data_IF_432059162141
#
_entry.id   IF_432059162141
#
_cell.length_a   1.000
_cell.length_b   1.000
_cell.length_c   1.000
_cell.angle_alpha   90.00
_cell.angle_beta   90.00
_cell.angle_gamma   90.00
#
_symmetry.space_group_name_H-M   'P 1'
#
loop_
_entity.id
_entity.type
_entity.pdbx_description
1 polymer ?
#
# COMPACT_ATOMS: atom_id res chain seq x y z
N UNK A 1 -4.31 17.86 -10.54
CA UNK A 1 -3.63 17.29 -9.54
C UNK A 1 -2.39 16.17 -9.92
N UNK A 2 -1.15 16.61 -10.05
CA UNK A 2 -0.35 15.38 -10.34
C UNK A 2 -0.16 14.75 -9.62
N UNK A 3 0.10 13.54 -10.65
CA UNK A 3 0.47 12.23 -9.79
C UNK A 3 1.45 12.26 -9.37
N UNK A 4 1.85 11.80 -7.82
CA UNK A 4 3.47 11.79 -7.17
C UNK A 4 4.32 10.61 -8.52
N UNK A 5 5.40 11.05 -8.34
CA UNK A 5 6.63 10.47 -9.13
C UNK A 5 6.82 8.64 -8.91
N UNK A 6 6.87 9.09 -7.86
CA UNK A 6 6.74 7.41 -6.96
C UNK A 6 5.77 6.54 -7.27
N UNK A 7 4.30 7.17 -7.26
CA UNK A 7 3.47 6.29 -8.35
C UNK A 7 3.58 6.16 -9.40
N UNK A 8 3.81 7.04 -10.33
CA UNK A 8 4.24 6.75 -11.33
C UNK A 8 5.19 5.42 -12.19
N UNK A 9 6.34 5.34 -10.59
CA UNK A 9 7.29 4.53 -10.65
C UNK A 9 6.87 3.01 -10.96
N UNK A 10 6.22 3.14 -9.36
CA UNK A 10 5.49 1.67 -9.12
C UNK A 10 4.70 1.30 -9.98
N UNK A 11 4.10 2.21 -11.30
CA UNK A 11 3.37 1.58 -12.38
C UNK A 11 3.74 0.74 -13.35
N UNK A 12 5.19 1.49 -13.44
CA UNK A 12 6.21 1.40 -14.38
C UNK A 12 7.07 -0.38 -13.80
N UNK A 13 6.81 -0.26 -12.52
CA UNK A 13 7.38 -1.43 -11.87
C UNK A 13 6.40 -2.90 -11.71
N UNK A 14 5.08 -2.31 -11.83
CA UNK A 14 3.54 -3.43 -11.64
C UNK A 14 3.93 -3.94 -13.28
N UNK A 15 3.84 -2.99 -14.19
CA UNK A 15 3.88 -3.18 -16.00
C UNK A 15 5.36 -4.50 -15.89
N UNK A 16 6.30 -4.07 -15.29
CA UNK A 16 7.22 -4.55 -16.05
C UNK A 16 7.58 -6.02 -15.15
N UNK A 17 7.09 -6.55 -13.90
CA UNK A 17 7.46 -7.83 -13.14
C UNK A 17 5.86 -8.38 -12.77
N UNK A 18 5.05 -7.69 -13.35
CA UNK A 18 3.46 -8.77 -13.41
C UNK A 18 2.82 -8.35 -14.68
N UNK A 19 1.17 -9.33 -14.85
CA UNK A 19 0.73 -9.23 -15.57
C UNK A 19 -0.71 -8.40 -15.24
N UNK A 20 -0.75 -7.46 -15.04
CA UNK A 20 -2.16 -6.92 -14.03
C UNK A 20 -2.71 -6.06 -15.16
N UNK A 21 -3.81 -6.17 -15.14
CA UNK A 21 -4.96 -5.63 -15.38
C UNK A 21 -5.18 -4.02 -15.95
N UNK A 22 -5.10 -3.83 -15.03
CA UNK A 22 -5.15 -2.54 -14.05
C UNK A 22 -4.14 -2.24 -12.80
N UNK A 23 -2.66 -1.91 -13.42
CA UNK A 23 -1.63 -1.63 -12.43
C UNK A 23 -2.03 -0.27 -11.84
N UNK A 24 -2.88 0.76 -12.66
CA UNK A 24 -2.49 2.42 -12.16
C UNK A 24 -3.72 2.11 -11.15
N UNK A 25 -4.72 1.45 -11.23
CA UNK A 25 -5.46 1.07 -10.25
C UNK A 25 -4.79 0.73 -8.67
N UNK A 26 -4.14 -0.65 -8.90
CA UNK A 26 -3.55 -0.72 -7.54
C UNK A 26 -2.40 0.09 -7.59
N UNK A 27 -1.68 0.77 -7.65
CA UNK A 27 -0.83 2.10 -7.24
C UNK A 27 -1.30 2.85 -6.74
N UNK A 28 -2.40 3.38 -7.30
CA UNK A 28 -3.59 4.23 -7.32
C UNK A 28 -4.28 3.92 -5.39
N UNK A 29 -4.59 2.54 -4.92
CA UNK A 29 -4.66 2.04 -3.73
C UNK A 29 -4.12 2.39 -2.66
N UNK A 30 -2.60 2.00 -3.31
CA UNK A 30 -1.34 2.00 -2.38
C UNK A 30 -1.44 3.69 -1.53
N UNK A 31 -1.74 4.70 -2.32
CA UNK A 31 -1.42 5.72 -2.22
C UNK A 31 -2.23 6.35 -1.99
N UNK A 32 -3.64 6.14 -2.61
CA UNK A 32 -5.00 6.86 -1.38
C UNK A 32 -4.76 5.54 0.21
N UNK A 33 -4.57 5.13 0.53
CA UNK A 33 -4.63 4.41 1.74
C UNK A 33 -3.21 5.86 2.81
N UNK A 34 -2.83 6.69 2.08
CA UNK A 34 -2.45 7.81 3.08
C UNK A 34 -3.27 8.86 3.65
N UNK A 35 -4.78 8.32 2.73
CA UNK A 35 -6.18 9.13 3.72
C UNK A 35 -6.40 8.73 5.06
N UNK A 36 -5.98 7.36 4.94
CA UNK A 36 -6.71 6.85 6.23
C UNK A 36 -5.61 7.28 7.62
N UNK A 37 -6.14 7.84 8.62
CA UNK A 37 -5.72 8.19 9.71
C UNK A 37 -5.77 7.06 10.52
N UNK A 38 -4.54 6.24 10.67
CA UNK A 38 -4.39 4.57 11.57
C UNK A 38 -3.64 5.45 12.50
N UNK A 39 -3.01 6.87 12.49
CA UNK A 39 -1.91 6.98 13.55
C UNK A 39 -0.43 6.67 13.28
N UNK A 40 -0.35 5.87 12.07
CA UNK A 40 1.16 6.02 11.37
C UNK A 40 1.25 6.71 10.24
N UNK A 41 2.74 7.20 9.99
CA UNK A 41 2.96 7.98 8.84
C UNK A 41 3.29 6.96 7.68
N UNK A 42 2.93 7.53 6.62
CA UNK A 42 2.87 6.40 5.60
C UNK A 42 3.97 5.78 4.96
N UNK A 43 5.21 6.34 5.60
CA UNK A 43 6.72 6.10 5.07
C UNK A 43 6.78 5.07 5.83
N UNK A 44 6.42 4.54 7.26
CA UNK A 44 6.69 4.03 8.06
C UNK A 44 5.90 3.00 7.94
N UNK A 45 4.82 2.59 6.90
CA UNK A 45 4.60 1.46 6.95
C UNK A 45 5.46 0.38 6.52
N UNK A 46 5.90 0.68 5.50
CA UNK A 46 6.82 -0.01 4.31
C UNK A 46 8.43 -0.19 5.08
N UNK A 47 8.48 -0.14 6.33
CA UNK A 47 10.01 -0.04 7.15
C UNK A 47 10.29 -1.85 7.12
N UNK A 48 9.17 -2.77 7.37
CA UNK A 48 9.13 -3.94 7.61
C UNK A 48 7.82 -4.84 7.70
N UNK A 49 8.24 -6.41 7.10
CA UNK A 49 6.99 -7.10 7.24
C UNK A 49 6.21 -6.58 8.72
N UNK A 50 6.67 -6.41 9.46
CA UNK A 50 6.35 -5.97 11.16
C UNK A 50 5.40 -5.16 11.12
N UNK A 51 5.97 -3.73 10.90
CA UNK A 51 5.36 -2.64 10.41
C UNK A 51 3.82 -2.43 9.59
N UNK A 52 4.42 -3.02 8.45
CA UNK A 52 3.11 -3.53 7.46
C UNK A 52 2.26 -4.63 7.82
N UNK A 53 2.39 -5.71 8.88
CA UNK A 53 1.05 -6.04 9.56
C UNK A 53 0.37 -5.30 11.20
N UNK A 54 1.44 -4.63 11.68
CA UNK A 54 0.64 -3.79 12.47
C UNK A 54 -0.10 -2.53 12.11
N UNK A 55 0.32 -2.11 10.90
CA UNK A 55 -0.48 -0.80 9.94
C UNK A 55 -1.97 -1.67 9.60
N UNK A 56 -1.82 -3.05 9.07
CA UNK A 56 -3.00 -3.57 8.77
C UNK A 56 -3.91 -4.11 9.72
N UNK A 57 -3.32 -3.83 11.07
CA UNK A 57 -4.60 -4.43 12.52
C UNK A 57 -5.02 -2.88 12.51
N UNK A 58 -3.95 -1.60 12.39
CA UNK A 58 -4.69 -0.49 12.52
C UNK A 58 -5.59 -0.47 11.81
N UNK A 59 -5.71 -0.52 10.40
CA UNK A 59 -6.38 -0.38 8.97
C UNK A 59 -8.01 -0.77 9.14
N UNK A 60 -7.99 -2.26 9.84
CA UNK A 60 -8.58 -3.03 10.15
C UNK A 60 -10.18 -1.97 10.86
N UNK A 61 -8.99 -1.68 12.54
CA UNK A 61 -9.77 -0.74 13.67
C UNK A 61 -10.47 0.54 13.41
N UNK A 62 -9.72 1.09 12.02
CA UNK A 62 -10.09 2.19 11.43
C UNK A 62 -11.67 1.71 10.57
N UNK A 63 -11.11 0.57 9.77
CA UNK A 63 -12.50 0.44 8.98
C UNK A 63 -14.02 0.41 10.01
N UNK A 64 -13.56 -0.67 11.21
CA UNK A 64 -14.52 -0.79 11.90
C UNK A 64 -15.41 0.54 12.33
N UNK A 65 -14.31 1.40 12.79
CA UNK A 65 -14.49 2.54 13.25
C UNK A 65 -15.59 3.58 12.56
N UNK A 66 -15.50 3.56 11.20
CA UNK A 66 -15.99 4.13 10.19
C UNK A 66 -17.19 3.86 9.80
N UNK A 67 -17.61 2.22 10.39
CA UNK A 67 -18.42 1.16 10.03
C UNK A 67 -18.65 0.66 8.90
N UNK A 68 -17.41 0.34 8.01
CA UNK A 68 -17.02 0.20 6.70
C UNK A 68 -17.51 -1.73 6.46
N UNK A 69 -18.72 -2.12 5.69
CA UNK A 69 -18.34 -3.44 5.87
C UNK A 69 -17.09 -4.26 4.99
N UNK A 70 -17.10 -5.58 6.28
CA UNK A 70 -16.06 -6.51 5.62
C UNK A 70 -14.97 -5.45 5.72
N UNK A 71 -14.47 -5.36 7.36
CA UNK A 71 -13.13 -4.32 7.51
C UNK A 71 -12.10 -5.18 7.09
N UNK A 72 -11.93 -6.76 7.67
CA UNK A 72 -10.90 -7.66 7.16
C UNK A 72 -10.69 -7.71 6.09
N UNK A 73 -11.64 -7.85 5.01
CA UNK A 73 -11.69 -8.20 3.80
C UNK A 73 -11.01 -6.93 3.32
N UNK A 74 -11.31 -5.46 3.41
CA UNK A 74 -10.85 -4.20 2.87
C UNK A 74 -9.25 -4.23 3.24
N UNK A 75 -8.97 -4.53 4.34
CA UNK A 75 -7.59 -4.09 4.65
C UNK A 75 -6.57 -5.01 4.54
N UNK A 76 -7.19 -6.29 4.01
CA UNK A 76 -6.54 -7.36 2.95
C UNK A 76 -5.89 -7.19 2.23
N UNK A 77 -6.88 -6.07 1.20
CA UNK A 77 -6.77 -5.85 -0.22
C UNK A 77 -5.97 -4.77 -0.20
N UNK A 78 -5.59 -3.85 1.05
CA UNK A 78 -4.63 -3.15 1.27
C UNK A 78 -3.59 -3.19 1.65
N UNK A 79 -3.66 -4.76 1.85
CA UNK A 79 -2.06 -5.48 2.92
C UNK A 79 -1.57 -5.76 1.67
N UNK A 80 -2.40 -6.42 0.51
CA UNK A 80 -1.56 -6.90 -0.40
C UNK A 80 -1.05 -6.33 -1.58
N UNK A 81 -1.76 -4.83 -1.51
CA UNK A 81 -0.76 -3.97 -2.34
C UNK A 81 0.32 -3.15 -2.00
N UNK A 82 0.22 -3.26 -0.07
CA UNK A 82 1.29 -2.74 -0.23
C UNK A 82 2.44 -3.35 -0.02
N UNK A 83 2.36 -4.90 -0.12
CA UNK A 83 3.17 -6.07 0.07
C UNK A 83 4.28 -5.60 -1.78
N UNK A 84 3.11 -5.76 -2.26
CA UNK A 84 4.00 -4.77 -3.61
C UNK A 84 4.56 -4.13 -3.88
N UNK A 85 4.33 -2.98 -3.31
CA UNK A 85 4.55 -1.40 -3.19
C UNK A 85 6.33 -1.55 -2.19
N UNK A 86 6.65 -2.19 -1.42
CA UNK A 86 7.29 -2.80 -0.61
C UNK A 86 8.69 -3.38 -1.03
N UNK A 87 8.21 -4.38 -2.23
CA UNK A 87 9.09 -4.88 -3.05
C UNK A 87 10.04 -4.32 -4.30
N UNK A 88 8.75 -2.98 -4.68
CA UNK A 88 9.35 -1.93 -5.40
C UNK A 88 10.34 -1.10 -4.51
N UNK A 89 9.92 -0.91 -3.76
CA UNK A 89 10.76 0.46 -2.60
C UNK A 89 12.36 -0.50 -2.36
N UNK A 90 12.31 -1.99 -1.92
CA UNK A 90 13.32 -2.29 -1.90
C UNK A 90 14.17 -2.72 -2.86
N UNK A 91 13.98 -2.88 -4.43
CA UNK A 91 14.24 -2.98 -5.54
C UNK A 91 15.10 -1.48 -5.68
N UNK A 92 14.15 -0.31 -5.49
CA UNK A 92 14.97 1.04 -5.70
C UNK A 92 15.87 1.17 -4.81
N UNK A 93 15.89 0.71 -3.68
CA UNK A 93 16.87 0.99 -2.73
C UNK A 93 18.07 -0.57 -2.28
N UNK A 94 18.72 -1.13 -2.99
CA UNK A 94 19.01 -2.65 -2.75
C UNK A 94 20.26 -2.25 -1.39
N UNK A 95 19.89 -3.26 -0.74
CA UNK A 95 20.06 -3.20 0.36
C UNK A 95 22.06 -4.46 0.07
N UNK A 96 23.04 -3.65 0.09
CA UNK A 96 23.85 -4.35 -0.04
C UNK A 96 24.95 -4.92 0.89
#
# INVERSE_FOLDING_TARGET
MAIPEQQTEFVQYLKSHYTYAHPEEMASEVFYSKRHNIGVPFENIFQSDSSMEQARKLLISYFEKIGRKNPRGHASVHYSDWVKFKEFLDQQHPTK
#
